data_IF_044354692866
#
_entry.id   IF_044354692866
#
_cell.length_a   1.000
_cell.length_b   1.000
_cell.length_c   1.000
_cell.angle_alpha   90.00
_cell.angle_beta   90.00
_cell.angle_gamma   90.00
#
_symmetry.space_group_name_H-M   'P 1'
#
loop_
_entity.id
_entity.type
_entity.pdbx_description
1 polymer ?
#
# COMPACT_ATOMS: atom_id res chain seq x y z
N UNK A 1 -68.21 -5.61 54.36
CA UNK A 1 -68.74 -7.34 54.47
C UNK A 1 -67.99 -8.49 53.99
N UNK A 2 -67.10 -8.61 54.07
CA UNK A 2 -65.73 -9.74 54.16
C UNK A 2 -65.11 -10.47 52.68
N UNK A 3 -63.68 -10.42 52.39
CA UNK A 3 -63.29 -11.01 51.84
C UNK A 3 -63.62 -12.61 51.31
N UNK A 4 -63.00 -13.01 50.25
CA UNK A 4 -61.41 -13.96 50.02
C UNK A 4 -60.68 -13.49 48.94
N UNK A 5 -59.45 -13.01 49.10
CA UNK A 5 -58.49 -14.32 48.65
C UNK A 5 -58.14 -15.29 47.17
N UNK A 6 -57.07 -14.98 46.94
CA UNK A 6 -55.99 -16.27 46.98
C UNK A 6 -55.23 -15.56 45.27
N UNK A 7 -53.72 -15.04 46.13
CA UNK A 7 -52.49 -16.16 45.75
C UNK A 7 -52.05 -16.30 44.41
N UNK A 8 -50.66 -16.07 43.69
CA UNK A 8 -50.27 -16.23 42.68
C UNK A 8 -48.47 -15.86 42.76
N UNK A 9 -47.80 -16.12 43.71
CA UNK A 9 -46.65 -16.00 43.80
C UNK A 9 -45.79 -15.43 42.30
N UNK A 10 -45.14 -14.60 42.29
CA UNK A 10 -43.99 -14.45 41.58
C UNK A 10 -42.56 -13.36 41.52
N UNK A 11 -41.74 -13.65 42.72
CA UNK A 11 -40.12 -13.14 42.53
C UNK A 11 -39.83 -11.82 42.55
N UNK A 12 -39.44 -11.22 43.31
CA UNK A 12 -38.28 -10.90 43.28
C UNK A 12 -37.81 -10.61 41.80
N UNK A 13 -37.14 -9.05 41.91
CA UNK A 13 -36.22 -7.98 43.26
C UNK A 13 -35.38 -7.00 42.37
N UNK A 14 -35.72 -5.67 42.87
CA UNK A 14 -35.22 -4.48 42.15
C UNK A 14 -33.88 -4.78 42.15
N UNK A 15 -33.22 -4.10 41.37
CA UNK A 15 -31.70 -3.04 41.54
C UNK A 15 -31.36 -2.26 40.21
N UNK A 16 -31.31 -1.00 41.06
CA UNK A 16 -30.75 0.04 39.97
C UNK A 16 -29.06 -0.08 39.88
N UNK A 17 -28.93 -0.06 38.17
CA UNK A 17 -27.43 0.30 37.75
C UNK A 17 -27.30 1.28 36.88
N UNK A 18 -26.89 2.22 37.08
CA UNK A 18 -25.76 3.75 36.92
C UNK A 18 -25.12 2.62 35.21
N UNK A 19 -24.96 3.58 34.32
CA UNK A 19 -24.50 3.29 32.91
C UNK A 19 -23.35 4.06 33.14
N UNK A 20 -22.35 3.51 32.72
CA UNK A 20 -20.90 4.07 33.26
C UNK A 20 -20.94 4.06 31.76
N UNK A 21 -20.14 5.58 31.20
CA UNK A 21 -19.68 5.71 29.84
C UNK A 21 -17.99 5.27 30.16
N UNK A 22 -17.55 4.18 29.44
CA UNK A 22 -16.30 4.05 29.31
C UNK A 22 -15.54 4.24 28.30
N UNK A 23 -15.17 5.67 27.97
CA UNK A 23 -14.63 6.18 26.69
C UNK A 23 -13.14 5.37 27.33
N UNK A 24 -12.78 4.58 26.09
CA UNK A 24 -11.68 4.08 25.60
C UNK A 24 -10.98 4.49 25.37
N UNK A 25 -9.50 5.44 25.48
CA UNK A 25 -8.55 6.19 25.41
C UNK A 25 -7.61 4.55 24.87
N UNK A 26 -7.58 4.81 23.59
CA UNK A 26 -6.38 3.76 23.33
C UNK A 26 -5.17 4.17 23.20
N UNK A 27 -4.33 3.71 23.56
CA UNK A 27 -3.04 4.73 23.62
C UNK A 27 -2.10 4.32 22.04
N UNK A 28 -2.17 4.87 21.32
CA UNK A 28 -1.45 5.44 20.61
C UNK A 28 0.34 4.83 20.56
N UNK A 29 -0.06 3.59 19.97
CA UNK A 29 1.22 2.93 20.34
C UNK A 29 1.99 3.08 18.76
N UNK A 30 3.23 3.75 19.44
CA UNK A 30 4.08 3.92 18.05
C UNK A 30 4.82 2.83 17.51
N UNK A 31 4.18 2.67 16.56
CA UNK A 31 4.51 1.41 15.81
C UNK A 31 5.84 1.87 15.65
N UNK A 32 6.76 0.98 16.34
CA UNK A 32 8.11 0.70 16.40
C UNK A 32 8.39 -0.05 14.68
N UNK A 33 8.52 1.02 13.96
CA UNK A 33 9.09 0.25 12.73
C UNK A 33 10.33 -0.48 12.48
N UNK A 34 10.34 -1.77 12.81
CA UNK A 34 11.58 -2.81 12.73
C UNK A 34 12.22 -2.41 10.87
N UNK A 35 13.19 -1.26 11.11
CA UNK A 35 14.16 -1.39 9.66
C UNK A 35 14.75 -2.91 9.62
N UNK A 36 13.79 -3.62 8.82
CA UNK A 36 13.57 -4.70 8.12
C UNK A 36 14.51 -5.40 7.33
N UNK A 37 15.52 -6.25 6.87
CA UNK A 37 16.57 -6.39 5.97
C UNK A 37 15.86 -5.94 5.03
N UNK A 38 16.40 -5.05 3.44
CA UNK A 38 15.77 -4.80 2.62
C UNK A 38 15.69 -5.91 1.71
N UNK A 39 13.89 -5.99 1.40
CA UNK A 39 13.95 -7.02 0.39
C UNK A 39 14.09 -6.39 -1.14
N UNK A 40 14.92 -7.42 -1.49
CA UNK A 40 14.77 -7.24 -3.29
C UNK A 40 13.76 -7.30 -3.84
N UNK A 41 12.83 -6.33 -4.48
CA UNK A 41 12.09 -6.38 -5.89
C UNK A 41 12.28 -6.52 -6.75
N UNK A 42 12.58 -7.23 -7.93
CA UNK A 42 12.63 -7.35 -9.16
C UNK A 42 11.39 -7.49 -9.40
N UNK A 43 11.57 -6.57 -11.03
CA UNK A 43 10.15 -6.84 -11.83
C UNK A 43 10.19 -6.44 -13.41
N UNK A 44 8.97 -6.20 -13.66
CA UNK A 44 8.81 -5.57 -14.83
C UNK A 44 7.56 -4.87 -15.72
N UNK A 45 7.84 -4.12 -16.03
CA UNK A 45 6.46 -3.40 -16.88
C UNK A 45 6.16 -3.69 -18.17
N UNK A 46 4.77 -4.18 -18.22
CA UNK A 46 4.71 -4.00 -19.17
C UNK A 46 3.07 -3.63 -20.11
N UNK A 47 3.09 -3.49 -21.38
CA UNK A 47 1.69 -3.46 -22.14
C UNK A 47 0.77 -4.28 -21.63
N UNK A 48 -0.38 -4.03 -20.96
CA UNK A 48 -1.51 -5.01 -21.04
C UNK A 48 -2.23 -5.61 -22.21
N UNK A 49 -2.74 -5.17 -22.84
CA UNK A 49 -2.89 -5.98 -24.51
C UNK A 49 -1.84 -6.44 -25.24
N UNK A 50 -0.80 -5.79 -25.19
CA UNK A 50 0.32 -6.46 -26.31
C UNK A 50 1.22 -7.39 -25.41
N UNK A 51 1.10 -7.65 -23.87
CA UNK A 51 2.38 -8.46 -23.13
C UNK A 51 3.99 -7.92 -23.68
N UNK A 52 3.70 -7.03 -24.11
CA UNK A 52 4.98 -6.30 -24.13
C UNK A 52 5.78 -5.76 -23.25
N UNK A 53 7.23 -5.89 -22.90
CA UNK A 53 7.89 -4.79 -22.23
C UNK A 53 7.95 -3.44 -22.42
N UNK A 54 7.82 -2.20 -21.51
CA UNK A 54 7.70 -1.03 -21.90
C UNK A 54 8.61 -0.42 -21.10
N UNK A 55 8.81 1.09 -21.55
CA UNK A 55 9.54 2.06 -20.84
C UNK A 55 8.66 2.86 -20.21
N UNK A 56 9.43 2.73 -18.65
CA UNK A 56 8.13 3.76 -17.95
C UNK A 56 8.46 4.84 -16.76
N UNK A 57 8.02 5.66 -15.88
CA UNK A 57 8.23 6.18 -15.12
C UNK A 57 8.37 4.93 -13.93
N UNK A 58 9.06 4.65 -12.67
CA UNK A 58 8.46 3.81 -12.07
C UNK A 58 8.57 4.80 -10.21
N UNK A 59 7.83 4.93 -9.54
CA UNK A 59 7.78 5.67 -8.06
C UNK A 59 7.59 4.54 -7.39
N UNK A 60 8.78 4.39 -6.62
CA UNK A 60 8.50 3.78 -5.17
C UNK A 60 8.60 4.40 -3.82
N UNK A 61 7.62 4.55 -2.92
CA UNK A 61 7.45 5.27 -1.48
C UNK A 61 7.18 4.14 -0.91
N UNK A 62 7.60 3.88 0.52
CA UNK A 62 7.46 2.73 1.48
C UNK A 62 6.50 3.78 2.49
N UNK A 63 6.37 2.83 3.32
CA UNK A 63 5.09 3.12 4.78
C UNK A 63 5.50 4.26 5.24
N UNK A 64 6.71 4.79 5.58
CA UNK A 64 7.26 6.41 5.72
C UNK A 64 7.31 7.46 5.35
N UNK A 65 6.78 6.99 4.04
CA UNK A 65 6.99 8.08 2.89
C UNK A 65 8.36 8.34 2.32
N UNK A 66 9.26 7.63 2.28
CA UNK A 66 10.51 7.54 1.71
C UNK A 66 10.34 7.22 0.60
N UNK A 67 11.24 8.16 -0.56
CA UNK A 67 11.39 7.52 -1.62
C UNK A 67 12.31 6.93 -1.77
N UNK A 68 12.39 5.34 -2.66
CA UNK A 68 13.41 4.32 -3.12
C UNK A 68 13.42 5.03 -5.22
N UNK A 69 14.41 3.93 -5.37
CA UNK A 69 15.33 4.18 -6.59
C UNK A 69 15.21 2.99 -6.77
N UNK A 70 14.22 2.37 -8.58
CA UNK A 70 14.92 1.15 -9.14
C UNK A 70 15.91 1.42 -9.89
N UNK A 71 17.15 0.13 -10.33
CA UNK A 71 18.25 0.18 -11.13
C UNK A 71 17.89 -0.66 -12.25
N UNK A 72 18.36 -1.21 -13.73
CA UNK A 72 18.07 -1.71 -14.62
C UNK A 72 18.67 -3.27 -14.03
N UNK A 73 18.33 -4.51 -13.97
CA UNK A 73 18.52 -5.39 -13.67
C UNK A 73 18.88 -6.29 -15.62
N UNK A 74 18.85 -5.66 -16.33
CA UNK A 74 19.29 -6.00 -17.66
C UNK A 74 21.13 -4.94 -17.83
N UNK A 75 21.62 -5.87 -18.63
CA UNK A 75 22.80 -5.21 -18.79
C UNK A 75 22.64 -3.79 -20.64
N UNK A 76 21.69 -4.12 -21.23
CA UNK A 76 21.17 -3.29 -21.89
C UNK A 76 20.41 -2.22 -21.70
N UNK A 77 19.83 -2.80 -20.69
CA UNK A 77 18.58 -1.49 -19.96
C UNK A 77 19.07 -0.53 -19.28
N UNK A 78 18.61 0.70 -18.84
CA UNK A 78 18.76 1.67 -18.11
C UNK A 78 17.61 2.59 -17.44
N UNK A 79 18.31 2.94 -16.38
CA UNK A 79 17.74 3.17 -15.50
C UNK A 79 18.02 4.65 -14.99
N UNK A 80 17.36 5.96 -15.00
CA UNK A 80 17.55 7.44 -15.08
C UNK A 80 16.68 7.61 -13.69
N UNK A 81 17.68 7.80 -12.83
CA UNK A 81 16.91 8.72 -11.52
C UNK A 81 16.63 10.06 -11.46
N UNK A 82 15.52 10.49 -10.77
CA UNK A 82 14.78 11.96 -11.22
C UNK A 82 14.52 12.59 -9.58
N UNK A 83 15.05 12.85 -8.96
CA UNK A 83 14.45 13.40 -7.55
C UNK A 83 14.75 15.11 -7.56
N UNK A 84 13.28 15.75 -7.54
CA UNK A 84 13.39 17.05 -7.39
C UNK A 84 12.48 17.72 -5.76
N UNK A 85 13.13 18.13 -5.07
CA UNK A 85 12.66 18.57 -3.60
C UNK A 85 12.61 20.29 -3.80
N UNK A 86 11.39 21.14 -4.02
CA UNK A 86 10.63 22.20 -3.78
C UNK A 86 9.97 22.65 -2.58
N UNK A 87 10.55 22.06 -1.20
CA UNK A 87 9.62 22.54 0.32
C UNK A 87 8.41 22.02 0.41
N UNK A 88 7.47 22.47 -0.87
CA UNK A 88 6.03 22.42 -0.94
C UNK A 88 5.89 20.94 -1.66
N UNK A 89 6.43 20.75 -2.81
CA UNK A 89 6.44 19.51 -3.72
C UNK A 89 7.43 18.62 -3.86
N UNK A 90 7.26 17.60 -4.39
CA UNK A 90 8.59 16.96 -3.93
C UNK A 90 8.39 15.67 -5.62
N UNK A 91 9.15 15.35 -6.50
CA UNK A 91 9.06 14.57 -7.32
C UNK A 91 10.02 13.73 -7.34
N UNK A 92 10.15 12.25 -6.77
CA UNK A 92 11.29 11.58 -6.93
C UNK A 92 10.85 9.99 -7.91
N UNK A 93 11.69 9.46 -8.60
CA UNK A 93 11.40 8.77 -10.16
C UNK A 93 12.39 7.96 -10.14
N UNK A 94 12.49 6.78 -10.78
CA UNK A 94 13.29 6.29 -11.70
C UNK A 94 12.37 5.57 -13.10
N UNK A 95 13.35 6.74 -14.16
CA UNK A 95 12.67 6.41 -15.91
C UNK A 95 13.41 5.50 -16.27
N UNK A 96 12.83 4.18 -16.68
CA UNK A 96 13.04 2.69 -17.07
C UNK A 96 13.08 2.50 -18.59
N UNK A 97 14.18 2.10 -19.14
CA UNK A 97 14.34 1.47 -20.77
C UNK A 97 13.35 -0.11 -20.37
N UNK A 98 12.99 -0.21 -21.62
CA UNK A 98 11.73 -2.02 -21.60
C UNK A 98 12.50 -3.18 -20.61
N UNK A 99 13.13 -2.94 -20.23
CA UNK A 99 13.83 -3.87 -19.28
C UNK A 99 13.68 -4.30 -17.83
N UNK A 100 13.69 -5.49 -17.67
CA UNK A 100 13.45 -5.89 -16.15
C UNK A 100 14.04 -4.69 -14.94
N UNK A 101 13.59 -4.87 -13.90
CA UNK A 101 14.41 -3.78 -13.16
C UNK A 101 14.89 -4.29 -11.50
N UNK A 102 15.29 -3.86 -10.70
CA UNK A 102 15.45 -4.25 -9.74
C UNK A 102 15.49 -3.00 -8.32
N UNK A 103 15.21 -3.24 -7.25
CA UNK A 103 15.02 -2.35 -5.91
C UNK A 103 14.91 -2.72 -4.50
N UNK A 104 15.77 -2.02 -3.99
CA UNK A 104 15.97 -2.66 -2.24
C UNK A 104 15.05 -1.73 -1.81
N UNK A 105 13.83 -2.48 -1.24
CA UNK A 105 13.47 -1.70 -0.04
C UNK A 105 13.18 -2.17 1.01
N UNK A 106 12.73 -1.40 1.75
CA UNK A 106 12.54 -1.91 3.60
C UNK A 106 11.19 -3.25 3.40
N UNK A 107 11.51 -3.76 4.38
CA UNK A 107 10.34 -4.89 4.88
C UNK A 107 8.99 -4.09 5.21
N UNK A 108 7.55 -4.00 4.50
CA UNK A 108 6.54 -3.47 4.98
C UNK A 108 5.83 -2.97 3.64
N UNK A 109 4.97 -2.31 3.49
CA UNK A 109 3.93 -1.80 2.50
C UNK A 109 4.84 -1.07 1.98
N UNK A 110 4.76 -0.90 0.62
CA UNK A 110 5.58 -0.15 -0.64
C UNK A 110 4.76 0.62 -1.24
N UNK A 111 4.20 1.44 -1.69
CA UNK A 111 3.47 2.13 -2.75
C UNK A 111 4.00 2.05 -4.14
N UNK A 112 3.78 1.57 -5.17
CA UNK A 112 4.02 1.79 -6.56
C UNK A 112 3.48 2.38 -7.29
N UNK A 113 3.66 3.54 -8.10
CA UNK A 113 2.74 4.18 -9.06
C UNK A 113 4.04 3.78 -10.32
N UNK A 114 3.26 3.89 -11.55
CA UNK A 114 3.60 3.57 -12.77
C UNK A 114 3.35 4.59 -13.77
N UNK A 115 3.44 5.08 -14.46
CA UNK A 115 3.25 6.57 -15.79
C UNK A 115 4.48 6.17 -16.69
N UNK A 116 3.36 6.05 -17.68
CA UNK A 116 4.06 6.21 -19.47
C UNK A 116 3.12 7.41 -20.21
N UNK A 117 3.70 8.68 -20.54
CA UNK A 117 3.19 9.35 -21.64
C UNK A 117 1.64 9.81 -21.25
N UNK A 118 0.99 9.74 -22.23
CA UNK A 118 -0.48 10.34 -22.09
C UNK A 118 -1.34 8.86 -22.66
N UNK A 119 -0.69 8.20 -23.72
CA UNK A 119 -1.22 6.99 -23.91
C UNK A 119 -2.12 5.75 -22.88
N UNK A 120 -1.43 5.91 -21.94
CA UNK A 120 -1.45 5.08 -20.86
C UNK A 120 -1.99 5.46 -19.55
N UNK A 121 -2.93 4.86 -18.60
CA UNK A 121 -3.42 4.96 -17.52
C UNK A 121 -2.53 4.80 -16.28
N UNK A 122 -2.29 5.50 -15.39
CA UNK A 122 -1.70 5.55 -14.13
C UNK A 122 -1.57 4.18 -13.78
N UNK A 123 -0.84 3.16 -13.46
CA UNK A 123 -1.27 2.22 -12.37
C UNK A 123 -0.40 2.52 -11.17
N UNK A 124 -1.43 2.44 -9.85
CA UNK A 124 -1.07 2.42 -8.04
C UNK A 124 -1.34 0.87 -8.04
N UNK A 125 -0.39 0.48 -6.96
CA UNK A 125 -0.71 -0.97 -6.11
C UNK A 125 0.25 -0.72 -5.05
N UNK A 126 -0.53 -1.21 -4.15
CA UNK A 126 0.50 -1.23 -2.69
C UNK A 126 0.97 -2.73 -2.55
N UNK A 127 2.02 -3.11 -2.30
CA UNK A 127 2.75 -4.36 -2.16
C UNK A 127 3.61 -4.56 -1.10
N UNK A 128 3.95 -5.42 -0.50
CA UNK A 128 4.58 -6.12 0.52
C UNK A 128 5.78 -6.41 -0.39
N UNK A 129 6.69 -5.97 -0.41
CA UNK A 129 7.92 -6.65 -1.11
C UNK A 129 8.53 -8.20 -0.46
N UNK A 130 8.64 -8.29 0.85
CA UNK A 130 8.80 -9.24 1.28
C UNK A 130 7.92 -10.44 1.51
N UNK A 131 7.03 -10.41 1.17
CA UNK A 131 5.65 -11.17 0.47
C UNK A 131 5.78 -11.84 -0.66
N UNK A 132 6.65 -11.01 -1.86
CA UNK A 132 5.99 -11.50 -2.97
C UNK A 132 7.25 -12.97 -3.43
N UNK A 133 6.69 -13.98 -4.07
CA UNK A 133 7.24 -14.95 -4.47
C UNK A 133 7.74 -14.41 -5.75
N UNK A 134 9.28 -14.25 -6.49
CA UNK A 134 9.55 -13.88 -7.57
C UNK A 134 9.37 -12.77 -8.34
N UNK A 135 9.03 -12.41 -10.03
CA UNK A 135 9.32 -11.36 -10.56
C UNK A 135 7.89 -10.54 -9.91
N UNK A 136 7.68 -9.90 -10.39
CA UNK A 136 6.82 -8.69 -10.24
C UNK A 136 6.17 -8.51 -11.69
N UNK A 137 4.96 -8.58 -11.80
CA UNK A 137 4.34 -7.76 -13.41
C UNK A 137 3.52 -6.84 -13.34
N UNK A 138 4.17 -5.47 -13.56
CA UNK A 138 3.50 -4.47 -13.74
C UNK A 138 2.58 -4.49 -14.98
N UNK A 139 1.41 -4.53 -15.20
CA UNK A 139 0.50 -4.40 -16.46
C UNK A 139 -0.07 -2.82 -16.29
N UNK A 140 0.49 -2.16 -17.62
CA UNK A 140 0.17 -0.83 -17.61
C UNK A 140 -0.90 -0.77 -19.07
N UNK A 141 -2.45 -0.12 -18.81
CA UNK A 141 -3.41 0.02 -19.31
C UNK A 141 -3.01 1.39 -20.47
N UNK A 142 -2.94 0.83 -22.04
CA UNK A 142 -3.36 1.55 -22.70
C UNK A 142 -5.00 1.89 -22.77
N UNK A 143 -5.07 3.83 -23.20
CA UNK A 143 -6.35 3.61 -22.82
C UNK A 143 -6.94 4.72 -24.61
N UNK A 144 -5.43 4.83 -24.89
CA UNK A 144 -5.77 5.20 -26.44
C UNK A 144 -5.07 4.63 -27.45
N UNK A 145 -5.44 4.34 -28.94
CA UNK A 145 -4.43 4.02 -29.63
C UNK A 145 -4.25 5.22 -30.60
N UNK A 146 -2.60 6.35 -30.28
CA UNK A 146 -2.67 7.00 -31.11
C UNK A 146 -1.57 6.78 -32.34
#
# INVERSE_FOLDING_TARGET
MNHPQNQGVDLMKRWNSVVIFTLTLLPFLPHAHASGEGASLKGRIVDKGAGVVIPARLYLQDSTGTWHFAESADSNGSAVRYKVDRGGSVESHTTLSAHPFIASLPSGTCEITVERGKEYRTLKRTIDPSSLDGELTLELERWVDM
#
